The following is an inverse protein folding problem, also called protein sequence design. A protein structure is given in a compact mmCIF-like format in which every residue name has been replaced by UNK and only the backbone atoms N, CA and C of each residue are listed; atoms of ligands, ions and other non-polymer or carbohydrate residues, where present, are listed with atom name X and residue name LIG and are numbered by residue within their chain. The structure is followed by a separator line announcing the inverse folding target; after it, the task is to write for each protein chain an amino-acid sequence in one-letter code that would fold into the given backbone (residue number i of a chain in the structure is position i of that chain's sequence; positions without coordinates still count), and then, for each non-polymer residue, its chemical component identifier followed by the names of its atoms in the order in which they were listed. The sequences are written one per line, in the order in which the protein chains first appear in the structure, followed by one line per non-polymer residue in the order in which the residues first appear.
data_IF_593428834456
#
_entry.id   IF_593428834456
#
_cell.length_a   1.000
_cell.length_b   1.000
_cell.length_c   1.000
_cell.angle_alpha   90.00
_cell.angle_beta   90.00
_cell.angle_gamma   90.00
#
_symmetry.space_group_name_H-M   'P 1'
#
loop_
_entity.id
_entity.type
_entity.pdbx_description
1 polymer ?
#
# COMPACT_ATOMS: atom_id res chain seq x y z
N UNK A 1 -45.94 -9.04 -49.16
CA UNK A 1 -44.47 -9.66 -49.09
C UNK A 1 -43.58 -8.72 -48.70
N UNK A 2 -44.03 -7.84 -47.33
CA UNK A 2 -43.53 -6.86 -46.37
C UNK A 2 -43.04 -7.32 -45.08
N UNK A 3 -43.26 -7.88 -44.44
CA UNK A 3 -42.47 -7.75 -42.94
C UNK A 3 -42.24 -8.96 -43.02
N UNK A 4 -40.60 -9.71 -43.66
CA UNK A 4 -40.14 -10.32 -43.29
C UNK A 4 -38.75 -10.06 -43.37
N UNK A 5 -38.15 -8.32 -42.86
CA UNK A 5 -36.83 -8.15 -43.04
C UNK A 5 -36.33 -6.55 -42.21
N UNK A 6 -36.53 -7.33 -40.70
CA UNK A 6 -36.01 -6.27 -39.85
C UNK A 6 -36.36 -7.38 -38.23
N UNK A 7 -35.65 -8.33 -38.20
CA UNK A 7 -35.70 -9.36 -37.30
C UNK A 7 -34.13 -9.83 -37.14
N UNK A 8 -32.98 -9.22 -38.40
CA UNK A 8 -31.87 -10.22 -38.58
C UNK A 8 -30.66 -8.82 -38.41
N UNK A 9 -31.42 -7.40 -37.87
CA UNK A 9 -30.20 -6.56 -37.63
C UNK A 9 -29.99 -6.03 -36.08
N UNK A 10 -30.77 -6.69 -35.18
CA UNK A 10 -30.80 -6.64 -33.76
C UNK A 10 -29.87 -8.09 -32.96
N UNK A 11 -28.64 -8.39 -33.27
CA UNK A 11 -28.20 -9.19 -33.02
C UNK A 11 -26.36 -8.92 -33.00
N UNK A 12 -25.99 -7.44 -33.37
CA UNK A 12 -24.98 -6.87 -33.21
C UNK A 12 -24.76 -6.82 -31.32
N UNK A 13 -24.53 -8.26 -30.29
CA UNK A 13 -24.24 -8.72 -29.60
C UNK A 13 -22.78 -7.60 -29.29
N UNK A 14 -23.18 -6.51 -28.41
CA UNK A 14 -21.96 -5.74 -28.26
C UNK A 14 -20.63 -7.01 -27.64
N UNK A 15 -20.34 -7.37 -28.31
CA UNK A 15 -18.85 -8.13 -28.20
C UNK A 15 -17.91 -6.84 -27.52
N UNK A 16 -18.26 -6.42 -25.82
CA UNK A 16 -17.60 -5.85 -25.17
C UNK A 16 -16.53 -7.37 -25.08
N UNK A 17 -14.97 -7.10 -25.42
CA UNK A 17 -13.98 -7.99 -25.17
C UNK A 17 -14.05 -7.84 -23.86
N UNK A 18 -14.29 -9.13 -23.07
CA UNK A 18 -13.94 -9.75 -21.73
C UNK A 18 -12.79 -10.10 -21.40
N UNK A 19 -11.35 -8.72 -21.95
CA UNK A 19 -10.41 -9.54 -21.68
C UNK A 19 -9.65 -8.88 -21.27
N UNK A 20 -9.42 -8.51 -20.14
CA UNK A 20 -8.37 -7.28 -19.58
C UNK A 20 -7.70 -8.25 -18.40
N UNK A 21 -7.77 -9.42 -18.27
CA UNK A 21 -7.12 -10.07 -17.26
C UNK A 21 -6.45 -11.11 -17.58
N UNK A 22 -5.24 -10.24 -18.75
CA UNK A 22 -4.01 -11.44 -18.71
C UNK A 22 -2.92 -10.16 -19.46
N UNK A 23 -1.98 -10.47 -19.63
CA UNK A 23 -0.48 -9.96 -20.60
C UNK A 23 -0.71 -10.78 -22.00
N UNK A 24 0.07 -10.01 -22.64
CA UNK A 24 0.74 -10.58 -23.86
C UNK A 24 2.04 -10.05 -23.95
N UNK A 25 2.70 -11.42 -24.33
CA UNK A 25 4.51 -11.29 -24.59
C UNK A 25 4.48 -10.86 -26.30
N UNK A 26 5.47 -10.19 -26.39
CA UNK A 26 6.36 -10.39 -27.87
C UNK A 26 7.36 -10.91 -27.87
N UNK A 27 8.38 -11.33 -28.38
CA UNK A 27 9.51 -11.36 -29.04
C UNK A 27 10.10 -10.87 -29.83
N UNK A 28 10.82 -9.63 -29.45
CA UNK A 28 11.80 -8.43 -30.58
C UNK A 28 13.12 -9.36 -31.03
N UNK A 29 14.01 -10.08 -30.53
CA UNK A 29 14.48 -11.37 -30.68
C UNK A 29 15.09 -12.21 -29.50
N UNK A 30 15.92 -13.32 -30.16
CA UNK A 30 16.59 -14.56 -29.25
C UNK A 30 15.12 -15.42 -29.33
N UNK A 31 15.18 -16.49 -27.75
CA UNK A 31 14.20 -17.34 -27.30
C UNK A 31 13.55 -16.95 -25.46
N UNK A 32 12.42 -17.27 -25.97
CA UNK A 32 11.40 -17.66 -24.94
C UNK A 32 11.24 -19.12 -24.02
N UNK A 33 11.66 -19.43 -23.50
CA UNK A 33 11.05 -20.67 -22.71
C UNK A 33 9.63 -19.91 -21.57
N UNK A 34 8.72 -20.10 -22.15
CA UNK A 34 7.06 -20.24 -21.57
C UNK A 34 6.98 -21.40 -20.79
N UNK A 35 6.72 -21.37 -19.17
CA UNK A 35 6.47 -22.65 -18.66
C UNK A 35 4.86 -21.95 -18.23
N UNK A 36 4.06 -23.29 -18.49
CA UNK A 36 2.83 -22.95 -18.28
C UNK A 36 2.10 -24.61 -17.33
N UNK A 37 1.79 -24.91 -16.52
CA UNK A 37 1.23 -25.66 -15.85
C UNK A 37 2.15 -26.92 -16.03
N UNK A 38 3.44 -26.87 -15.76
CA UNK A 38 4.44 -27.75 -15.99
C UNK A 38 4.75 -27.73 -17.24
N UNK A 39 4.25 -27.63 -18.16
CA UNK A 39 4.91 -27.58 -19.53
C UNK A 39 5.63 -26.65 -20.07
N UNK A 40 7.04 -26.78 -20.42
CA UNK A 40 7.74 -25.75 -21.60
C UNK A 40 7.21 -25.76 -23.13
N UNK A 41 7.46 -24.56 -23.50
CA UNK A 41 7.19 -24.48 -24.69
C UNK A 41 8.18 -23.03 -25.26
N UNK A 42 8.85 -23.51 -26.11
CA UNK A 42 10.13 -22.49 -26.57
C UNK A 42 9.13 -21.55 -27.29
N UNK A 43 9.47 -20.28 -27.35
CA UNK A 43 9.28 -19.21 -28.35
C UNK A 43 9.72 -18.68 -29.16
N UNK A 44 10.52 -18.56 -30.27
CA UNK A 44 11.25 -18.07 -31.64
C UNK A 44 10.92 -17.47 -32.23
N UNK A 45 9.86 -16.95 -32.30
CA UNK A 45 8.72 -16.40 -33.63
C UNK A 45 8.73 -15.32 -33.20
N UNK A 46 9.80 -13.84 -33.72
CA UNK A 46 9.71 -12.66 -33.58
C UNK A 46 8.53 -12.16 -34.20
N UNK A 47 8.34 -11.03 -33.24
CA UNK A 47 6.85 -10.11 -33.38
C UNK A 47 5.69 -11.06 -32.76
N UNK A 48 5.08 -12.41 -32.88
CA UNK A 48 4.18 -12.98 -32.86
C UNK A 48 3.66 -12.73 -30.89
N UNK A 49 2.29 -12.55 -31.01
CA UNK A 49 1.94 -12.02 -29.45
C UNK A 49 1.36 -13.41 -28.89
N UNK A 50 2.00 -13.49 -27.69
CA UNK A 50 1.59 -14.79 -26.72
C UNK A 50 0.71 -14.16 -25.79
N UNK A 51 -0.03 -15.05 -25.77
CA UNK A 51 -1.26 -14.80 -24.50
C UNK A 51 -0.85 -15.17 -23.11
N UNK A 52 0.19 -14.17 -22.36
CA UNK A 52 0.33 -14.49 -20.95
C UNK A 52 -1.36 -14.95 -20.27
N UNK A 53 -0.96 -15.58 -18.86
CA UNK A 53 -1.70 -16.42 -17.76
C UNK A 53 -1.63 -16.61 -16.83
N UNK A 54 -2.46 -16.56 -16.02
CA UNK A 54 -1.26 -16.26 -14.23
C UNK A 54 -0.90 -17.80 -14.32
N UNK A 55 0.32 -17.42 -13.46
CA UNK A 55 0.82 -18.33 -13.31
C UNK A 55 1.92 -18.83 -14.23
N UNK A 56 1.91 -17.94 -15.40
CA UNK A 56 3.31 -18.43 -16.38
C UNK A 56 3.94 -17.61 -16.13
N UNK A 57 5.97 -18.59 -15.99
CA UNK A 57 6.63 -18.36 -15.99
C UNK A 57 7.42 -18.21 -17.46
N UNK A 58 8.31 -17.72 -17.61
CA UNK A 58 9.05 -16.95 -18.51
C UNK A 58 10.68 -16.72 -18.24
N UNK A 59 11.05 -17.58 -18.94
CA UNK A 59 12.68 -17.80 -19.06
C UNK A 59 13.27 -17.20 -20.44
N UNK A 60 13.87 -16.18 -20.39
CA UNK A 60 14.67 -15.27 -21.46
C UNK A 60 15.86 -16.01 -22.10
N UNK A 61 16.47 -16.38 -23.10
CA UNK A 61 17.86 -16.82 -23.35
C UNK A 61 18.78 -16.16 -23.35
N UNK A 62 19.82 -16.60 -24.06
CA UNK A 62 20.72 -15.41 -24.26
C UNK A 62 20.68 -14.32 -25.61
N UNK A 63 21.17 -13.51 -25.44
CA UNK A 63 20.50 -12.40 -26.96
C UNK A 63 19.19 -12.47 -26.80
N UNK A 64 18.34 -12.24 -26.10
CA UNK A 64 17.01 -12.46 -26.01
C UNK A 64 16.22 -10.89 -25.52
N UNK A 65 15.45 -10.42 -26.31
CA UNK A 65 14.65 -9.06 -25.63
C UNK A 65 13.19 -9.36 -26.05
N UNK A 66 12.25 -9.33 -25.01
CA UNK A 66 11.26 -9.73 -25.17
C UNK A 66 10.22 -8.73 -24.17
N UNK A 67 9.10 -8.19 -24.84
CA UNK A 67 8.18 -7.68 -24.17
C UNK A 67 6.75 -8.18 -23.50
N UNK A 68 6.66 -7.67 -22.86
CA UNK A 68 5.32 -8.00 -21.82
C UNK A 68 4.39 -7.01 -21.56
N UNK A 69 3.67 -6.88 -22.41
CA UNK A 69 2.66 -6.06 -22.32
C UNK A 69 0.93 -6.27 -21.21
N UNK A 70 0.65 -5.16 -20.32
CA UNK A 70 -0.33 -5.59 -19.42
C UNK A 70 -0.78 -4.20 -19.56
N UNK A 71 -2.63 -4.53 -19.27
CA UNK A 71 -3.83 -3.78 -19.39
C UNK A 71 -4.00 -3.03 -20.21
N UNK A 72 -3.42 -3.60 -21.63
CA UNK A 72 -3.65 -2.94 -23.01
C UNK A 72 -2.65 -1.98 -23.57
N UNK A 73 -1.31 -2.46 -22.76
CA UNK A 73 0.00 -1.63 -22.92
C UNK A 73 0.12 -0.30 -21.99
N UNK A 74 -0.43 -0.46 -20.97
CA UNK A 74 -0.25 0.76 -19.91
C UNK A 74 0.73 0.54 -19.21
N UNK A 75 1.02 -0.73 -19.05
CA UNK A 75 1.95 -1.73 -18.00
C UNK A 75 3.11 -2.44 -18.92
N UNK A 76 3.90 -1.57 -19.70
CA UNK A 76 4.85 -2.29 -20.65
C UNK A 76 6.35 -2.97 -19.55
N UNK A 77 6.69 -4.23 -19.90
CA UNK A 77 7.83 -4.77 -18.96
C UNK A 77 8.85 -4.93 -20.38
N UNK A 78 9.84 -4.47 -20.41
CA UNK A 78 10.99 -5.62 -21.05
C UNK A 78 12.02 -6.13 -20.94
N UNK A 79 11.81 -7.56 -20.74
CA UNK A 79 13.00 -8.07 -20.22
C UNK A 79 14.26 -8.61 -21.31
N UNK A 80 15.19 -8.37 -20.49
CA UNK A 80 16.57 -8.67 -21.28
C UNK A 80 17.19 -10.44 -21.40
N UNK A 81 18.32 -10.57 -21.42
CA UNK A 81 18.66 -11.82 -21.69
C UNK A 81 18.93 -12.27 -20.31
N UNK A 82 18.86 -13.85 -20.23
CA UNK A 82 18.59 -14.33 -18.75
C UNK A 82 17.95 -14.20 -17.92
N UNK A 83 16.71 -13.58 -18.24
CA UNK A 83 15.41 -13.09 -17.16
C UNK A 83 14.41 -14.12 -16.69
N UNK A 84 14.24 -14.42 -15.36
CA UNK A 84 13.52 -15.41 -15.31
C UNK A 84 12.23 -14.49 -14.41
N UNK A 85 11.18 -14.15 -15.48
CA UNK A 85 9.62 -13.63 -14.71
C UNK A 85 8.71 -14.56 -14.75
N UNK A 86 7.86 -14.72 -13.32
CA UNK A 86 7.32 -15.17 -12.90
C UNK A 86 5.60 -13.80 -12.96
N UNK A 87 4.40 -14.80 -13.87
CA UNK A 87 4.07 -13.51 -14.45
C UNK A 87 2.60 -14.04 -12.59
N UNK A 88 2.22 -13.59 -11.82
CA UNK A 88 1.45 -13.64 -11.11
C UNK A 88 -0.26 -13.62 -11.34
N UNK A 89 -0.12 -12.68 -12.69
CA UNK A 89 -1.49 -12.05 -12.71
C UNK A 89 -1.70 -10.68 -12.46
N UNK A 90 -3.00 -9.90 -12.73
CA UNK A 90 -3.61 -8.97 -12.85
C UNK A 90 -4.81 -8.72 -12.22
N UNK A 91 -5.06 -7.71 -11.43
CA UNK A 91 -6.17 -7.64 -10.70
C UNK A 91 -7.23 -6.81 -10.84
N UNK A 92 -7.89 -6.33 -10.72
CA UNK A 92 -9.19 -4.81 -11.68
C UNK A 92 -8.32 -3.66 -10.95
N UNK A 93 -7.48 -3.31 -9.78
CA UNK A 93 -6.73 -2.36 -8.99
C UNK A 93 -5.06 -2.81 -9.32
N UNK A 94 -4.60 -4.25 -9.20
CA UNK A 94 -3.20 -4.88 -8.65
C UNK A 94 -2.92 -5.70 -10.25
N UNK A 95 -1.36 -4.97 -10.73
CA UNK A 95 -0.46 -6.24 -11.28
C UNK A 95 0.34 -6.66 -10.23
N UNK A 96 0.46 -7.74 -10.50
CA UNK A 96 1.60 -8.55 -9.36
C UNK A 96 2.52 -8.85 -10.57
N UNK A 97 3.59 -9.22 -10.47
CA UNK A 97 4.77 -9.83 -11.10
C UNK A 97 6.07 -9.96 -10.29
N UNK A 98 6.73 -11.16 -10.65
CA UNK A 98 8.07 -11.38 -10.22
C UNK A 98 9.12 -11.91 -10.70
N UNK A 99 10.30 -11.15 -10.74
CA UNK A 99 11.27 -11.17 -11.72
C UNK A 99 12.53 -11.39 -10.36
N UNK A 100 12.75 -13.07 -10.74
CA UNK A 100 13.52 -13.89 -9.86
C UNK A 100 15.16 -13.57 -10.10
N UNK A 101 15.51 -12.81 -11.32
CA UNK A 101 16.88 -13.18 -11.52
C UNK A 101 16.97 -12.18 -13.35
N UNK A 102 17.97 -12.06 -13.55
CA UNK A 102 18.14 -10.50 -14.84
C UNK A 102 17.38 -9.21 -14.67
N UNK A 103 17.57 -8.84 -15.46
CA UNK A 103 17.09 -7.22 -15.85
C UNK A 103 15.82 -6.91 -16.20
N UNK A 104 14.97 -6.40 -15.95
CA UNK A 104 13.93 -5.96 -16.68
C UNK A 104 13.89 -3.96 -16.72
N UNK A 105 13.37 -3.87 -17.97
CA UNK A 105 12.85 -2.30 -17.58
C UNK A 105 11.47 -1.98 -17.77
N UNK A 106 11.07 -1.27 -16.80
CA UNK A 106 8.97 -1.57 -16.16
C UNK A 106 9.15 0.12 -16.65
N UNK A 107 8.05 -0.07 -17.48
CA UNK A 107 6.95 1.36 -17.83
C UNK A 107 5.66 1.13 -17.33
N UNK A 108 5.38 2.20 -16.73
CA UNK A 108 3.66 1.98 -15.93
C UNK A 108 3.58 3.33 -16.37
N UNK A 109 2.51 3.36 -16.52
CA UNK A 109 1.71 4.18 -16.75
C UNK A 109 0.46 4.91 -15.59
N UNK A 110 0.56 6.11 -15.29
CA UNK A 110 0.18 6.97 -13.98
C UNK A 110 -1.49 6.55 -14.27
N UNK A 111 -2.15 6.44 -13.43
CA UNK A 111 -3.57 5.99 -12.65
C UNK A 111 -4.40 7.29 -13.38
N UNK A 112 -5.09 7.31 -14.42
CA UNK A 112 -6.12 8.13 -14.66
C UNK A 112 -6.68 9.50 -13.54
N UNK A 113 -6.74 8.76 -12.23
CA UNK A 113 -7.42 9.83 -10.79
C UNK A 113 -6.37 10.49 -10.57
N UNK A 114 -4.93 9.95 -10.88
CA UNK A 114 -4.04 10.98 -10.19
C UNK A 114 -3.29 11.80 -11.37
N UNK A 115 -3.61 11.68 -12.82
CA UNK A 115 -3.36 12.85 -13.67
C UNK A 115 -4.61 13.53 -13.45
N UNK A 116 -5.96 13.67 -13.34
CA UNK A 116 -7.11 14.36 -12.97
C UNK A 116 -6.70 15.03 -11.81
N UNK A 117 -6.28 14.65 -10.50
CA UNK A 117 -6.19 15.03 -8.87
C UNK A 117 -5.26 16.31 -9.53
N UNK A 118 -3.80 15.75 -10.39
CA UNK A 118 -2.74 16.73 -10.75
C UNK A 118 -3.16 18.00 -11.45
N UNK A 119 -4.10 17.00 -12.63
CA UNK A 119 -4.47 18.60 -13.43
C UNK A 119 -5.33 19.33 -12.47
N UNK A 120 -6.45 18.95 -11.19
CA UNK A 120 -7.23 19.73 -10.52
C UNK A 120 -6.88 20.56 -9.50
N UNK A 121 -5.29 20.21 -9.00
CA UNK A 121 -4.33 21.03 -8.04
C UNK A 121 -3.65 21.93 -9.25
N UNK A 122 -3.14 21.67 -10.12
CA UNK A 122 -2.89 22.78 -11.06
C UNK A 122 -3.66 23.88 -11.67
N UNK A 123 -4.82 23.53 -11.77
CA UNK A 123 -5.90 24.52 -12.21
C UNK A 123 -5.87 25.36 -10.73
N UNK A 124 -6.23 24.84 -9.83
CA UNK A 124 -6.40 25.56 -8.58
C UNK A 124 -5.18 26.49 -7.80
N UNK A 125 -3.98 25.97 -8.23
CA UNK A 125 -2.85 26.83 -8.71
C UNK A 125 -2.55 27.84 -9.50
N UNK A 126 -3.52 28.00 -10.35
CA UNK A 126 -2.93 29.33 -11.12
C UNK A 126 -3.77 30.47 -10.59
N UNK A 127 -3.28 31.50 -10.46
CA UNK A 127 -3.76 32.62 -10.15
C UNK A 127 -5.20 33.30 -11.09
N UNK A 128 -6.01 33.40 -10.12
CA UNK A 128 -7.24 33.61 -10.92
C UNK A 128 -6.93 34.85 -11.11
N UNK A 129 -6.84 35.38 -12.67
CA UNK A 129 -6.08 36.32 -12.91
C UNK A 129 -7.58 37.72 -12.88
N UNK A 130 -7.32 38.31 -11.35
CA UNK A 130 -8.31 38.91 -10.93
C UNK A 130 -8.29 40.54 -11.92
N UNK A 131 -9.36 40.69 -12.32
CA UNK A 131 -9.77 41.69 -13.18
C UNK A 131 -9.93 43.04 -12.39
N UNK A 132 -9.58 44.01 -12.40
CA UNK A 132 -8.87 45.53 -11.87
C UNK A 132 -9.37 45.83 -10.32
N UNK A 133 -9.38 44.80 -9.33
CA UNK A 133 -9.73 45.20 -8.21
C UNK A 133 -9.39 47.27 -7.91
N UNK A 134 -10.75 47.59 -8.17
CA UNK A 134 -10.97 48.90 -7.78
C UNK A 134 -10.13 49.60 -6.44
N UNK A 135 -9.02 50.01 -6.07
CA UNK A 135 -8.97 50.46 -4.72
C UNK A 135 -9.87 51.58 -4.28
N UNK A 136 -10.99 51.56 -4.03
CA UNK A 136 -11.93 52.45 -2.92
C UNK A 136 -10.97 52.93 -1.85
N UNK A 137 -10.02 54.72 -2.09
CA UNK A 137 -9.18 55.19 -1.14
C UNK A 137 -10.43 56.43 -0.89
N UNK A 138 -11.44 55.57 0.13
CA UNK A 138 -12.74 56.75 0.85
C UNK A 138 -13.37 55.76 1.95
N UNK A 139 -13.19 55.63 2.97
CA UNK A 139 -13.26 57.53 4.01
C UNK A 139 -12.19 57.41 5.22
N UNK A 140 -11.82 58.52 5.82
CA UNK A 140 -11.67 58.91 6.65
C UNK A 140 -12.36 58.82 7.71
N UNK A 141 -12.50 58.56 8.98
CA UNK A 141 -12.61 59.19 10.56
C UNK A 141 -14.06 59.95 10.96
N UNK A 142 -14.40 59.35 11.85
CA UNK A 142 -15.79 60.00 12.47
C UNK A 142 -16.17 59.35 13.49
N UNK A 143 -16.31 59.41 14.84
CA UNK A 143 -16.65 60.22 15.97
C UNK A 143 -18.04 59.46 16.62
N UNK A 144 -17.66 58.36 17.89
CA UNK A 144 -18.37 58.72 18.59
C UNK A 144 -20.15 58.61 19.20
N UNK A 145 -20.61 58.01 20.38
CA UNK A 145 -21.41 57.84 21.34
C UNK A 145 -22.37 57.02 20.93
N UNK A 146 -23.19 55.94 22.05
CA UNK A 146 -23.98 56.02 22.95
C UNK A 146 -25.33 55.72 22.52
N UNK A 147 -25.80 54.28 23.57
CA UNK A 147 -26.83 54.40 24.49
C UNK A 147 -28.79 54.08 23.61
N UNK A 148 -28.81 53.48 24.27
CA UNK A 148 -30.02 53.16 24.71
C UNK A 148 -31.64 52.55 23.72
N UNK A 149 -32.03 52.07 24.54
CA UNK A 149 -33.17 51.22 24.74
C UNK A 149 -33.92 50.84 23.61
N UNK A 150 -35.00 49.60 23.86
CA UNK A 150 -36.50 49.07 23.63
C UNK A 150 -37.51 50.16 23.52
N UNK A 151 -38.35 49.73 23.26
CA UNK A 151 -39.47 49.15 23.34
C UNK A 151 -40.51 48.60 22.29
N UNK A 152 -40.87 46.90 22.77
CA UNK A 152 -42.72 46.90 22.04
C UNK A 152 -42.95 45.90 21.28
N UNK A 153 -43.31 44.46 21.35
CA UNK A 153 -44.66 44.60 22.49
C UNK A 153 -45.29 43.70 21.92
N UNK A 154 -46.32 42.20 22.46
CA UNK A 154 -47.11 41.20 21.69
C UNK A 154 -47.10 40.26 22.31
N UNK A 155 -48.13 40.18 23.30
CA UNK A 155 -48.51 39.04 24.27
C UNK A 155 -49.02 38.15 23.72
N UNK A 156 -49.09 36.44 23.83
CA UNK A 156 -49.65 35.75 23.52
C UNK A 156 -49.62 34.45 24.18
N UNK A 157 -50.70 34.28 24.74
CA UNK A 157 -51.19 32.78 26.26
C UNK A 157 -50.43 32.02 25.94
N UNK A 158 -50.26 31.16 27.27
CA UNK A 158 -49.98 29.43 27.69
C UNK A 158 -51.37 28.67 27.41
N UNK A 159 -50.90 27.92 27.11
CA UNK A 159 -51.43 26.38 27.38
C UNK A 159 -50.53 25.27 27.80
N UNK A 160 -50.60 24.10 28.55
CA UNK A 160 -50.20 23.54 29.63
C UNK A 160 -48.61 22.78 28.87
N UNK A 161 -47.68 22.56 30.06
CA UNK A 161 -46.37 21.59 30.08
C UNK A 161 -47.10 20.19 30.54
N UNK A 162 -47.18 19.82 29.46
CA UNK A 162 -46.98 17.85 29.88
C UNK A 162 -46.65 16.93 29.03
N UNK A 163 -46.39 17.44 27.87
CA UNK A 163 -45.55 16.16 26.77
C UNK A 163 -44.60 16.28 26.35
N UNK A 164 -43.78 17.88 26.43
CA UNK A 164 -42.71 18.49 25.63
C UNK A 164 -41.45 18.42 26.26
N UNK A 165 -41.58 18.11 27.60
CA UNK A 165 -40.39 17.57 28.29
C UNK A 165 -39.86 16.01 28.73
N UNK A 166 -40.47 15.32 27.86
CA UNK A 166 -39.80 13.59 27.46
C UNK A 166 -39.64 13.73 26.24
N UNK A 167 -39.71 14.21 25.21
CA UNK A 167 -38.86 14.12 23.99
C UNK A 167 -37.62 14.66 24.21
N UNK A 168 -37.25 15.83 24.51
CA UNK A 168 -36.55 16.64 24.57
C UNK A 168 -35.21 16.20 25.86
N UNK A 169 -35.39 15.33 26.86
CA UNK A 169 -34.38 14.25 27.33
C UNK A 169 -34.42 13.33 27.19
N UNK A 170 -34.54 13.05 25.64
CA UNK A 170 -34.67 11.56 24.75
C UNK A 170 -33.53 12.11 23.88
N UNK A 171 -33.68 12.79 23.19
CA UNK A 171 -32.88 13.60 22.36
C UNK A 171 -31.28 14.08 22.84
N UNK A 172 -31.50 14.59 24.22
CA UNK A 172 -30.28 15.01 25.07
C UNK A 172 -29.53 13.74 25.16
N UNK A 173 -29.65 12.42 25.63
CA UNK A 173 -29.42 11.47 25.91
C UNK A 173 -28.71 10.90 24.62
N UNK A 174 -29.81 10.37 23.53
CA UNK A 174 -29.06 9.76 22.96
C UNK A 174 -27.92 10.64 21.76
N UNK A 175 -28.19 12.24 21.11
CA UNK A 175 -27.01 12.72 21.44
C UNK A 175 -25.24 13.04 22.38
N UNK A 176 -25.46 12.82 23.44
CA UNK A 176 -24.51 12.34 24.29
C UNK A 176 -23.86 11.35 24.45
N UNK A 177 -24.66 10.04 24.13
CA UNK A 177 -24.71 8.58 23.56
C UNK A 177 -23.57 8.37 22.62
N UNK A 178 -24.01 9.13 21.18
CA UNK A 178 -23.38 8.61 20.14
C UNK A 178 -22.28 9.62 20.59
N UNK A 179 -21.93 10.82 21.18
CA UNK A 179 -20.91 11.48 21.06
C UNK A 179 -19.64 10.61 21.92
N UNK A 180 -20.37 9.76 23.16
CA UNK A 180 -19.60 9.11 23.99
C UNK A 180 -18.53 8.11 23.35
N UNK A 181 -19.67 7.37 22.38
CA UNK A 181 -19.05 6.20 21.58
C UNK A 181 -18.17 6.64 20.24
N UNK A 182 -18.24 8.07 20.15
CA UNK A 182 -17.28 8.54 18.48
C UNK A 182 -16.06 8.87 19.23
N UNK A 183 -15.46 9.26 20.31
CA UNK A 183 -14.51 9.98 20.78
C UNK A 183 -13.17 8.66 20.75
N UNK A 184 -13.28 7.23 20.21
CA UNK A 184 -12.53 6.16 20.35
C UNK A 184 -11.76 6.12 19.06
N UNK A 185 -12.38 7.12 17.85
CA UNK A 185 -11.95 6.81 16.40
C UNK A 185 -10.35 7.54 16.29
N UNK A 186 -9.53 6.62 16.49
CA UNK A 186 -8.22 6.17 15.87
C UNK A 186 -8.64 6.88 14.32
N UNK A 187 -8.24 7.87 14.01
CA UNK A 187 -8.40 8.62 13.02
C UNK A 187 -7.48 8.37 12.15
N UNK A 188 -8.41 7.20 11.33
CA UNK A 188 -7.56 6.50 10.20
C UNK A 188 -6.54 7.31 9.11
N UNK A 189 -5.85 6.65 9.96
CA UNK A 189 -4.65 7.75 9.36
C UNK A 189 -4.74 7.30 7.37
N UNK A 190 -4.00 8.33 6.44
CA UNK A 190 -4.71 8.71 5.29
C UNK A 190 -3.84 7.18 4.79
N UNK A 191 -5.35 6.50 4.33
CA UNK A 191 -5.42 4.99 4.07
C UNK A 191 -4.18 4.76 2.52
N UNK A 192 -3.04 4.37 3.18
CA UNK A 192 -2.09 3.96 2.15
C UNK A 192 -2.86 3.63 0.45
N UNK A 193 -2.83 4.40 -0.32
CA UNK A 193 -3.37 4.66 -1.68
C UNK A 193 -2.30 2.96 -1.96
N UNK A 194 -3.59 1.49 -2.62
CA UNK A 194 -2.52 0.46 -3.02
C UNK A 194 -1.58 0.98 -4.04
N UNK A 195 -0.75 0.41 -3.87
CA UNK A 195 0.43 0.46 -5.50
C UNK A 195 -0.42 0.04 -6.39
N UNK A 196 -0.42 0.02 -7.72
CA UNK A 196 -1.18 -0.48 -8.63
C UNK A 196 -0.40 -1.39 -9.71
N UNK A 197 1.21 -1.25 -9.55
CA UNK A 197 2.07 -2.57 -9.83
C UNK A 197 2.62 -2.78 -9.13
N UNK A 198 3.35 -4.04 -8.79
CA UNK A 198 3.92 -4.43 -7.74
C UNK A 198 5.36 -5.35 -8.22
N UNK A 199 6.62 -5.50 -8.35
CA UNK A 199 7.33 -6.28 -8.89
C UNK A 199 8.20 -6.82 -7.43
N UNK A 200 8.48 -8.22 -7.44
CA UNK A 200 8.38 -8.87 -6.52
C UNK A 200 10.13 -9.65 -6.85
N UNK A 201 11.15 -9.37 -5.99
CA UNK A 201 12.05 -10.15 -6.43
C UNK A 201 12.59 -11.31 -5.25
N UNK A 202 13.69 -11.67 -5.08
CA UNK A 202 13.93 -12.54 -4.00
C UNK A 202 14.29 -11.57 -2.48
N UNK A 203 14.92 -10.77 -2.99
CA UNK A 203 15.29 -10.17 -1.51
C UNK A 203 14.79 -8.37 -1.39
N UNK A 204 13.53 -8.51 -2.44
CA UNK A 204 12.61 -6.79 -2.29
C UNK A 204 11.56 -7.11 -2.68
N UNK A 205 10.38 -6.11 -2.28
CA UNK A 205 9.34 -5.86 -2.61
C UNK A 205 8.85 -4.34 -3.45
N UNK A 206 8.79 -4.37 -4.35
CA UNK A 206 8.89 -2.76 -5.73
C UNK A 206 7.66 -2.79 -5.66
N UNK A 207 6.60 -1.28 -5.16
CA UNK A 207 5.91 -0.33 -5.15
C UNK A 207 5.87 0.51 -6.18
N UNK A 208 5.13 0.41 -7.38
CA UNK A 208 4.80 1.51 -7.48
C UNK A 208 3.37 2.55 -8.41
N UNK A 209 3.40 3.59 -8.66
CA UNK A 209 2.16 4.28 -9.09
C UNK A 209 1.61 4.85 -10.49
N UNK A 210 2.74 4.80 -11.18
CA UNK A 210 3.23 5.57 -12.37
C UNK A 210 4.25 5.74 -12.82
N UNK A 211 5.34 4.70 -13.09
CA UNK A 211 6.64 5.47 -12.59
C UNK A 211 7.28 4.71 -13.92
N UNK A 212 8.46 5.30 -14.30
CA UNK A 212 9.48 4.22 -15.70
C UNK A 212 10.89 3.60 -14.72
N UNK A 213 11.12 2.69 -14.90
CA UNK A 213 11.85 1.81 -13.51
C UNK A 213 12.38 0.70 -14.02
N UNK A 214 13.72 0.97 -13.08
CA UNK A 214 14.90 -0.58 -14.10
C UNK A 214 14.89 -1.51 -12.94
N UNK A 215 14.84 -2.43 -13.05
CA UNK A 215 15.05 -3.55 -11.73
C UNK A 215 16.10 -4.08 -12.27
N UNK A 216 17.43 -4.54 -11.91
CA UNK A 216 18.32 -5.66 -11.86
C UNK A 216 18.48 -6.95 -10.88
N UNK A 217 18.04 -8.06 -11.09
CA UNK A 217 18.63 -9.15 -9.75
C UNK A 217 19.38 -9.90 -9.91
N UNK A 218 20.63 -10.13 -9.57
CA UNK A 218 21.23 -11.08 -9.47
C UNK A 218 21.62 -11.67 -8.06
N UNK A 219 20.73 -13.38 -7.75
CA UNK A 219 20.84 -13.93 -6.44
C UNK A 219 19.79 -13.18 -5.30
N UNK A 220 20.82 -12.23 -4.13
CA UNK A 220 20.21 -11.74 -3.18
C UNK A 220 20.40 -10.38 -3.21
N UNK A 221 21.04 -9.80 -3.98
CA UNK A 221 20.94 -8.17 -4.89
C UNK A 221 20.07 -7.95 -5.49
N UNK A 222 19.10 -6.88 -5.03
CA UNK A 222 18.76 -6.34 -6.22
C UNK A 222 19.01 -4.69 -6.49
N UNK A 223 19.04 -4.78 -7.78
CA UNK A 223 19.26 -2.87 -7.80
C UNK A 223 18.09 -2.35 -8.68
N UNK A 224 17.74 -0.80 -7.95
CA UNK A 224 16.34 -0.33 -8.40
C UNK A 224 17.11 0.85 -9.27
N UNK A 225 16.82 1.48 -9.89
CA UNK A 225 17.18 2.61 -10.71
C UNK A 225 15.64 3.44 -11.31
N UNK A 226 15.19 4.34 -10.67
CA UNK A 226 14.11 5.46 -11.12
C UNK A 226 14.44 6.34 -12.10
N UNK A 227 13.77 6.13 -13.43
CA UNK A 227 14.27 7.13 -13.94
C UNK A 227 12.95 8.16 -14.14
N UNK A 228 11.43 8.14 -13.62
CA UNK A 228 10.90 8.95 -13.74
C UNK A 228 9.62 8.81 -12.84
N UNK A 229 9.39 9.59 -11.56
CA UNK A 229 8.27 9.39 -10.66
C UNK A 229 9.30 9.12 -9.26
N UNK A 230 8.46 8.20 -9.00
CA UNK A 230 8.46 7.68 -7.41
C UNK A 230 8.39 6.34 -6.88
N UNK A 231 9.52 5.28 -6.76
CA UNK A 231 9.10 3.89 -6.82
C UNK A 231 9.36 3.94 -5.13
N UNK A 232 8.51 3.38 -4.77
CA UNK A 232 8.90 2.08 -3.24
C UNK A 232 9.42 1.04 -3.27
N UNK A 233 10.55 0.79 -2.39
CA UNK A 233 11.18 -0.35 -2.25
C UNK A 233 11.19 -0.70 -0.81
N UNK A 234 10.80 -1.96 -0.52
CA UNK A 234 11.06 -2.30 0.81
C UNK A 234 12.00 -3.97 0.79
N UNK A 235 12.13 -4.08 1.40
CA UNK A 235 13.07 -5.87 1.99
C UNK A 235 11.58 -6.94 2.02
N UNK A 236 12.01 -7.85 1.23
CA UNK A 236 11.12 -8.95 1.51
C UNK A 236 11.13 -9.01 2.62
N UNK A 237 12.10 -9.30 3.61
CA UNK A 237 11.36 -9.71 4.71
C UNK A 237 11.19 -8.53 6.03
N UNK A 238 10.81 -7.41 5.48
CA UNK A 238 10.66 -6.19 6.76
C UNK A 238 9.55 -5.32 5.26
N UNK A 239 8.16 -5.84 4.97
CA UNK A 239 7.64 -5.43 4.04
C UNK A 239 6.80 -3.99 4.36
N UNK A 240 7.04 -3.87 6.35
CA UNK A 240 6.78 -2.78 6.94
C UNK A 240 7.25 -1.29 6.37
N UNK A 241 8.77 -1.29 6.16
CA UNK A 241 9.58 -0.31 6.03
C UNK A 241 10.45 -0.54 4.41
N UNK A 242 9.24 0.52 4.20
CA UNK A 242 9.37 0.96 2.16
C UNK A 242 10.35 2.48 2.33
N UNK A 243 11.03 2.70 1.48
CA UNK A 243 12.23 3.90 1.29
C UNK A 243 11.79 4.10 -0.20
N UNK A 244 11.45 5.28 -0.54
CA UNK A 244 11.11 5.85 -1.73
C UNK A 244 12.08 6.23 -2.42
N UNK A 245 12.32 5.83 -2.94
CA UNK A 245 13.41 6.24 -4.52
C UNK A 245 12.86 6.96 -5.16
N UNK A 246 13.15 8.37 -5.40
CA UNK A 246 12.63 9.71 -6.43
C UNK A 246 13.16 9.25 -7.51
N UNK A 247 13.11 10.39 -8.45
CA UNK A 247 14.02 10.29 -9.94
C UNK A 247 15.35 10.44 -9.90
N UNK A 248 15.56 9.91 -11.07
CA UNK A 248 17.18 9.68 -11.07
C UNK A 248 17.85 9.31 -10.25
N UNK A 249 17.50 8.28 -8.94
CA UNK A 249 18.01 7.91 -7.90
C UNK A 249 18.21 6.61 -8.08
N UNK A 250 19.05 6.18 -7.05
CA UNK A 250 19.42 4.50 -6.81
C UNK A 250 19.52 3.82 -5.70
N UNK A 251 18.71 2.58 -5.69
CA UNK A 251 18.40 1.95 -4.44
C UNK A 251 18.85 0.66 -4.37
N UNK A 252 19.84 0.06 -3.43
CA UNK A 252 20.16 -1.61 -3.17
C UNK A 252 19.32 -2.40 -2.21
N UNK A 253 19.26 -3.17 -2.48
CA UNK A 253 18.25 -4.10 -1.64
C UNK A 253 18.86 -5.04 -1.50
N UNK A 254 20.07 -5.80 -0.42
CA UNK A 254 20.07 -7.10 -0.50
C UNK A 254 19.81 -7.55 0.65
N UNK A 255 19.36 -9.33 0.46
CA UNK A 255 18.58 -10.20 1.51
C UNK A 255 18.92 -9.86 3.04
N UNK A 256 18.75 -9.47 4.31
CA UNK A 256 18.61 -9.55 5.18
C UNK A 256 19.24 -8.03 5.70
N UNK A 257 19.59 -7.23 4.46
CA UNK A 257 19.07 -5.66 4.70
C UNK A 257 18.42 -4.99 4.28
N UNK A 258 18.06 -3.73 5.09
CA UNK A 258 17.31 -2.74 4.70
C UNK A 258 17.33 -1.93 3.44
N UNK A 259 16.13 -1.58 2.40
CA UNK A 259 16.84 -1.03 1.62
C UNK A 259 17.82 0.50 1.60
N UNK A 260 18.79 0.13 0.83
CA UNK A 260 19.92 2.07 1.00
C UNK A 260 19.02 2.63 0.93
N UNK A 261 19.45 4.14 1.32
CA UNK A 261 18.75 5.53 1.20
C UNK A 261 18.74 5.64 -0.73
N UNK A 262 18.47 6.41 -0.79
CA UNK A 262 18.88 6.83 -2.31
C UNK A 262 19.60 7.78 -2.79
N UNK A 263 20.32 7.41 -3.51
CA UNK A 263 21.81 8.45 -4.24
C UNK A 263 21.42 8.70 -5.74
N UNK A 264 21.70 9.66 -6.03
CA UNK A 264 22.08 10.50 -7.22
C UNK A 264 22.85 9.87 -7.94
N UNK A 265 22.17 9.71 -9.32
CA UNK A 265 23.32 9.02 -10.39
C UNK A 265 23.36 10.25 -11.24
N UNK A 266 24.59 10.67 -11.66
CA UNK A 266 25.26 10.92 -12.84
C UNK A 266 24.35 10.90 -14.48
N UNK A 267 24.47 12.13 -15.03
CA UNK A 267 23.86 11.55 -16.36
C UNK A 267 24.51 10.12 -17.76
N UNK A 268 25.90 9.86 -17.37
CA UNK A 268 26.60 8.90 -17.81
C UNK A 268 26.30 8.11 -17.60
N UNK A 269 26.22 7.52 -16.22
CA UNK A 269 25.57 6.29 -15.23
C UNK A 269 24.23 6.11 -15.78
N UNK A 270 23.76 6.99 -15.71
CA UNK A 270 22.13 6.97 -16.14
C UNK A 270 21.79 6.17 -17.57
N UNK A 271 22.54 6.60 -18.56
CA UNK A 271 22.54 6.32 -19.57
C UNK A 271 22.91 4.57 -19.89
N UNK A 272 23.97 4.20 -19.38
CA UNK A 272 24.97 3.15 -19.27
C UNK A 272 23.71 1.75 -18.30
N UNK A 273 23.22 2.42 -16.96
CA UNK A 273 22.00 1.39 -16.82
C UNK A 273 20.76 1.02 -17.95
N UNK A 274 20.37 2.20 -18.72
CA UNK A 274 19.12 2.34 -19.88
C UNK A 274 19.90 1.03 -20.72
N UNK A 275 21.05 1.21 -21.44
CA UNK A 275 21.47 0.45 -22.03
C UNK A 275 22.19 -0.91 -22.13
N UNK A 276 22.55 -1.17 -20.83
CA UNK A 276 23.31 -1.96 -20.81
C UNK A 276 22.03 -3.33 -20.95
N UNK A 277 22.25 -4.79 -20.92
CA UNK A 277 21.75 -5.53 -20.85
C UNK A 277 21.39 -6.73 -19.72
N UNK A 278 22.80 -6.54 -18.55
CA UNK A 278 22.52 -7.25 -17.42
C UNK A 278 22.72 -6.74 -16.53
N UNK A 279 23.27 -6.77 -15.57
CA UNK A 279 23.62 -6.45 -13.72
C UNK A 279 24.67 -5.28 -14.06
N UNK A 280 25.48 -5.63 -14.71
CA UNK A 280 26.63 -5.11 -15.63
C UNK A 280 26.56 -3.31 -15.80
N UNK A 281 25.51 -2.50 -15.79
CA UNK A 281 25.25 -1.17 -15.95
C UNK A 281 25.27 -0.53 -14.83
N UNK A 282 25.09 -1.79 -13.10
CA UNK A 282 25.52 -0.91 -12.19
C UNK A 282 26.56 -1.36 -11.47
N UNK A 283 27.68 -1.63 -11.73
CA UNK A 283 29.01 -1.98 -11.30
C UNK A 283 29.42 -0.29 -10.92
N UNK A 284 29.64 0.79 -11.84
CA UNK A 284 30.48 2.00 -11.77
C UNK A 284 29.39 2.76 -10.58
N UNK A 285 27.77 2.57 -10.21
CA UNK A 285 26.84 3.25 -9.60
C UNK A 285 27.47 3.07 -8.02
N UNK A 286 27.60 4.19 -7.59
CA UNK A 286 27.74 4.30 -5.78
C UNK A 286 26.65 4.14 -5.26
N UNK A 287 26.17 3.63 -3.97
CA UNK A 287 25.48 2.94 -3.65
C UNK A 287 25.58 3.80 -1.73
N UNK A 288 24.52 3.80 -0.99
CA UNK A 288 24.10 4.22 0.63
C UNK A 288 24.68 3.16 0.97
N UNK A 289 25.24 3.34 2.44
CA UNK A 289 25.26 2.57 3.82
C UNK A 289 23.77 1.36 3.52
N UNK A 290 24.62 0.11 3.42
CA UNK A 290 23.71 -1.01 4.15
C UNK A 290 23.35 -0.88 5.97
N UNK A 291 21.49 -1.23 5.92
CA UNK A 291 21.78 -1.85 7.64
C UNK A 291 21.21 -2.85 7.59
N UNK A 292 20.82 -3.06 8.79
CA UNK A 292 20.39 -4.78 8.32
C UNK A 292 19.16 -4.93 9.04
N UNK A 293 18.24 -5.36 8.54
CA UNK A 293 16.51 -5.13 8.78
C UNK A 293 16.79 -5.30 10.33
N UNK A 294 17.41 -6.38 11.05
CA UNK A 294 17.49 -6.83 12.69
C UNK A 294 17.86 -5.51 13.60
N UNK A 295 18.73 -4.74 12.41
CA UNK A 295 18.60 -3.33 13.65
C UNK A 295 18.13 -2.41 13.59
N UNK A 296 17.20 -2.31 12.29
CA UNK A 296 15.83 -1.39 12.12
C UNK A 296 14.97 -2.26 13.19
N UNK A 297 14.59 -3.41 12.87
CA UNK A 297 13.19 -4.40 13.64
C UNK A 297 13.17 -3.92 15.11
N UNK A 298 14.12 -4.17 15.40
CA UNK A 298 14.76 -3.74 17.31
C UNK A 298 14.32 -2.48 17.77
N UNK A 299 15.10 -1.65 16.44
CA UNK A 299 15.12 -0.13 17.20
C UNK A 299 13.32 0.71 16.83
N UNK A 300 12.52 -0.08 16.17
CA UNK A 300 10.94 0.10 15.84
C UNK A 300 10.17 -0.54 17.85
N UNK A 301 11.00 -1.66 17.81
CA UNK A 301 10.54 -2.35 18.89
C UNK A 301 10.83 -1.61 20.04
N UNK A 302 11.76 -0.92 20.26
CA UNK A 302 12.17 0.08 21.96
C UNK A 302 11.82 1.18 21.45
N UNK A 303 11.39 2.09 20.21
CA UNK A 303 10.55 3.13 20.25
C UNK A 303 9.30 2.92 20.01
N UNK A 304 8.35 2.16 19.92
CA UNK A 304 7.33 1.83 20.34
C UNK A 304 6.52 1.98 21.57
N UNK A 305 7.54 1.44 22.79
CA UNK A 305 7.18 1.54 24.07
C UNK A 305 6.92 2.58 24.85
N UNK A 306 7.99 3.57 24.16
CA UNK A 306 7.88 5.23 24.82
C UNK A 306 6.67 6.21 24.82
N UNK A 307 5.78 5.27 23.58
CA UNK A 307 4.25 5.73 23.55
C UNK A 307 3.03 5.17 23.99
N UNK A 308 3.65 4.03 25.06
CA UNK A 308 2.49 3.15 25.68
C UNK A 308 2.93 3.70 26.90
N UNK A 309 4.10 4.45 27.63
CA UNK A 309 4.74 4.45 28.99
C UNK A 309 4.31 5.55 29.56
N UNK A 310 3.24 6.50 29.14
CA UNK A 310 2.15 7.60 29.59
C UNK A 310 0.84 7.50 30.17
N UNK A 311 0.76 6.08 30.57
CA UNK A 311 -0.86 6.07 30.85
C UNK A 311 -0.25 5.37 32.65
N UNK A 312 -0.42 6.32 33.18
CA UNK A 312 -0.87 6.92 34.55
C UNK A 312 -0.70 6.12 35.63
N UNK A 313 0.43 5.44 36.09
CA UNK A 313 0.33 4.83 37.20
C UNK A 313 0.16 5.52 38.84
N UNK A 314 -0.87 6.27 38.88
CA UNK A 314 -1.92 6.34 40.11
C UNK A 314 -3.45 5.45 39.73
N UNK A 315 -3.09 4.14 39.74
CA UNK A 315 -4.56 3.27 40.55
C UNK A 315 -4.27 1.88 40.34
N UNK A 316 -3.16 1.44 40.30
CA UNK A 316 -2.21 -0.04 40.84
C UNK A 316 -2.79 -0.58 41.96
N UNK A 317 -3.03 0.47 43.11
CA UNK A 317 -2.97 0.33 44.87
C UNK A 317 -4.44 -0.53 45.29
N UNK A 318 -5.58 0.15 44.64
CA UNK A 318 -7.15 -0.24 45.37
C UNK A 318 -7.57 -1.34 45.03
N UNK A 319 -6.37 -2.13 44.28
CA UNK A 319 -6.90 -3.58 44.05
C UNK A 319 -6.85 -5.04 44.35
N UNK A 320 -5.61 -4.81 45.72
CA UNK A 320 -5.01 -5.55 46.28
C UNK A 320 -5.40 -5.56 47.88
N UNK A 321 -6.44 -4.61 48.21
CA UNK A 321 -7.14 -4.94 49.70
C UNK A 321 -8.51 -5.76 49.82
N UNK A 322 -8.77 -6.14 48.68
CA UNK A 322 -10.59 -6.79 48.58
C UNK A 322 -10.22 -8.26 48.40
N UNK A 323 -8.94 -8.77 48.31
CA UNK A 323 -8.44 -10.52 48.18
C UNK A 323 -7.91 -10.96 49.55
N UNK A 324 -7.79 -10.65 50.87
CA UNK A 324 -6.90 -11.13 51.57
C UNK A 324 -8.47 -11.12 52.86
N UNK A 325 -9.45 -10.94 52.66
CA UNK A 325 -10.49 -11.21 53.34
C UNK A 325 -11.60 -12.32 53.74
N UNK A 326 -11.04 -13.51 52.96
CA UNK A 326 -11.85 -14.68 52.96
C UNK A 326 -10.95 -16.41 53.14
N UNK A 327 -9.77 -16.09 54.01
CA UNK A 327 -9.26 -17.14 53.90
C UNK A 327 -8.70 -16.91 55.97
N UNK A 328 -10.00 -16.85 56.69
CA UNK A 328 -9.64 -17.14 58.19
C UNK A 328 -11.29 -17.73 58.20
N UNK A 329 -10.69 -19.14 58.34
CA UNK A 329 -11.47 -19.87 58.94
C UNK A 329 -11.09 -21.48 58.70
N UNK A 330 -10.39 -22.38 59.14
CA UNK A 330 -10.33 -23.42 60.37
C UNK A 330 -9.19 -24.14 60.41
N UNK A 331 -9.16 -24.92 61.21
CA UNK A 331 -7.47 -25.10 62.22
C UNK A 331 -6.78 -26.17 62.26
N UNK A 332 -5.54 -26.31 62.43
CA UNK A 332 -4.31 -27.22 63.11
C UNK A 332 -4.11 -28.35 63.31
N UNK A 333 -3.24 -29.01 62.77
CA UNK A 333 -2.27 -30.36 63.56
C UNK A 333 -2.65 -32.12 63.12
N UNK A 334 -1.43 -32.81 63.43
CA UNK A 334 -0.61 -32.41 62.46
C UNK A 334 0.10 -34.05 62.52
N UNK A 335 1.20 -34.29 61.92
CA UNK A 335 2.06 -35.36 61.06
C UNK A 335 1.89 -36.64 61.69
N UNK A 336 1.47 -37.67 61.58
CA UNK A 336 2.19 -39.11 61.92
C UNK A 336 2.80 -39.90 60.70
N UNK A 337 4.23 -40.06 61.33
CA UNK A 337 5.63 -40.63 60.94
C UNK A 337 4.94 -42.41 60.15
N UNK A 338 5.51 -43.07 59.62
CA UNK A 338 6.30 -44.26 59.68
C UNK A 338 5.86 -45.56 59.17
N UNK A 339 6.32 -46.09 57.86
CA UNK A 339 7.24 -47.54 57.58
C UNK A 339 5.80 -48.57 57.68
N UNK A 340 5.79 -49.42 55.92
CA UNK A 340 5.48 -51.05 56.16
C UNK A 340 4.39 -51.35 56.20
N UNK A 341 4.05 -51.75 55.19
CA UNK A 341 3.75 -53.17 54.96
C UNK A 341 2.97 -53.32 53.62
N UNK A 342 4.26 -54.23 52.75
CA UNK A 342 3.29 -55.72 52.09
C UNK A 342 2.24 -55.99 51.58
N UNK A 343 2.57 -56.38 50.34
CA UNK A 343 2.13 -57.54 49.08
C UNK A 343 0.22 -57.37 49.54
N UNK A 344 -0.08 -57.44 48.78
CA UNK A 344 -1.28 -57.70 47.77
C UNK A 344 -1.55 -58.37 46.41
N UNK A 345 -0.74 -58.71 45.28
CA UNK A 345 -1.32 -59.14 44.76
C UNK A 345 -2.74 -59.61 44.36
N UNK A 346 -2.90 -59.71 43.23
CA UNK A 346 -3.60 -60.39 41.95
C UNK A 346 -4.06 -59.58 40.78
N UNK A 347 -3.64 -60.25 39.67
CA UNK A 347 -4.30 -59.98 38.20
C UNK A 347 -6.13 -59.74 38.46
N UNK A 348 -6.26 -59.32 37.39
CA UNK A 348 -7.56 -59.23 36.42
C UNK A 348 -8.14 -58.08 35.67
N UNK A 349 -7.96 -57.77 34.23
CA UNK A 349 -8.07 -58.50 33.18
C UNK A 349 -7.50 -58.34 31.96
#
# INVERSE_FOLDING_TARGET
MRRMLTVLSLLIVFGTSVFAQGGTLRLEKGVVKLLREGRSQFLSSVGEKYRLQRGDRLHTGPDTRAIVAVRGESEVIELFSNAFLHFKGVTTSQTKIALLTGKGNFKVAPAPEATEERQAALKSLRPQAGGPQKFGLKERMGTSQKSGDQPGGGKALRLPESLAAQEARKDEQEESFWAKIGSGAKQPGPRKRMARFQVRTVSAIIAVRGTDFVVATAGDVTNVFTVEGEVGVAAADLPDHEVTVPANTVSRVQGGFAPTQPEKVGAAERAQILESEGTEGFEDVEFGSLETTEAIAEQRRTGADDTAALLDETGADDLLDLLEEVVSETPTAPPATLETNIQLQLNFQ
#
